data_IF_337236727258
#
_entry.id   IF_337236727258
#
_cell.length_a   1.000
_cell.length_b   1.000
_cell.length_c   1.000
_cell.angle_alpha   90.00
_cell.angle_beta   90.00
_cell.angle_gamma   90.00
#
_symmetry.space_group_name_H-M   'P 1'
#
loop_
_entity.id
_entity.type
_entity.pdbx_description
1 polymer ?
#
# COMPACT_ATOMS: atom_id res chain seq x y z
N UNK A 1 23.78 -38.16 14.75
CA UNK A 1 22.95 -38.04 13.41
C UNK A 1 23.29 -37.20 12.34
N UNK A 2 24.25 -36.68 11.72
CA UNK A 2 24.04 -35.42 11.32
C UNK A 2 23.39 -35.08 10.33
N UNK A 3 22.88 -33.88 10.19
CA UNK A 3 21.26 -32.85 9.69
C UNK A 3 22.07 -32.39 8.38
N UNK A 4 22.00 -33.13 7.54
CA UNK A 4 22.83 -32.59 6.37
C UNK A 4 21.84 -30.95 5.80
N UNK A 5 22.95 -30.10 5.30
CA UNK A 5 22.26 -28.91 5.59
C UNK A 5 20.96 -28.75 4.14
N UNK A 6 20.42 -28.00 4.81
CA UNK A 6 19.05 -28.06 3.73
C UNK A 6 19.51 -27.69 1.95
N UNK A 7 19.10 -28.10 1.16
CA UNK A 7 19.42 -28.08 -0.06
C UNK A 7 18.34 -26.99 -0.56
N UNK A 8 19.72 -26.09 -0.98
CA UNK A 8 17.92 -24.91 -1.39
C UNK A 8 17.46 -25.05 -2.39
N UNK A 9 16.08 -24.83 -3.04
CA UNK A 9 15.70 -24.75 -3.91
C UNK A 9 15.34 -23.76 -4.94
N UNK A 10 15.50 -23.94 -6.20
CA UNK A 10 15.66 -22.88 -7.40
C UNK A 10 13.72 -22.88 -7.97
N UNK A 11 13.26 -22.12 -7.28
CA UNK A 11 11.66 -21.87 -8.87
C UNK A 11 11.79 -21.09 -9.89
N UNK A 12 11.30 -21.15 -11.10
CA UNK A 12 11.01 -20.44 -11.94
C UNK A 12 9.54 -19.84 -12.07
N UNK A 13 9.17 -18.65 -11.33
CA UNK A 13 8.22 -18.08 -11.63
C UNK A 13 6.93 -18.18 -13.20
N UNK A 14 8.12 -18.44 -14.06
CA UNK A 14 7.04 -18.39 -15.15
C UNK A 14 6.31 -19.53 -16.07
N UNK A 15 7.24 -21.07 -15.60
CA UNK A 15 6.49 -22.17 -15.76
C UNK A 15 6.58 -22.76 -14.55
N UNK A 16 7.03 -22.56 -13.51
CA UNK A 16 6.77 -23.07 -12.29
C UNK A 16 7.68 -24.36 -12.04
N UNK A 17 8.70 -24.26 -13.00
CA UNK A 17 9.89 -25.47 -12.56
C UNK A 17 10.81 -24.96 -11.72
N UNK A 18 10.80 -26.57 -10.64
CA UNK A 18 11.55 -26.95 -9.46
C UNK A 18 12.95 -27.14 -9.84
N UNK A 19 14.12 -26.42 -9.17
CA UNK A 19 15.37 -27.08 -9.65
C UNK A 19 15.54 -27.19 -7.76
N UNK A 20 16.66 -28.07 -8.15
CA UNK A 20 17.29 -28.51 -6.72
C UNK A 20 18.45 -27.90 -6.99
N UNK A 21 18.71 -26.84 -5.95
CA UNK A 21 19.89 -26.28 -5.77
C UNK A 21 19.96 -24.80 -5.26
N UNK A 22 20.28 -24.31 -4.86
CA UNK A 22 20.49 -22.54 -4.71
C UNK A 22 21.31 -22.11 -6.74
N UNK A 23 20.09 -21.82 -8.00
CA UNK A 23 20.76 -21.40 -8.78
C UNK A 23 21.33 -20.17 -8.98
N UNK A 24 22.23 -19.99 -9.82
CA UNK A 24 22.83 -18.03 -9.57
C UNK A 24 21.67 -17.17 -10.49
N UNK A 25 21.01 -16.23 -9.67
CA UNK A 25 19.90 -15.31 -10.27
C UNK A 25 20.97 -14.24 -10.95
N UNK A 26 20.19 -14.24 -12.34
CA UNK A 26 20.85 -12.92 -13.08
C UNK A 26 20.15 -11.70 -12.87
N UNK A 27 20.70 -10.31 -12.50
CA UNK A 27 20.36 -8.96 -12.17
C UNK A 27 19.83 -8.58 -13.49
N UNK A 28 18.49 -8.27 -13.55
CA UNK A 28 18.27 -7.25 -14.91
C UNK A 28 18.79 -5.81 -14.67
N UNK A 29 19.44 -5.55 -15.26
CA UNK A 29 20.06 -4.38 -15.76
C UNK A 29 19.63 -3.10 -17.13
N UNK A 30 19.38 -2.08 -16.71
CA UNK A 30 18.87 -1.46 -17.93
C UNK A 30 19.79 -0.75 -18.43
N UNK A 31 20.39 -1.58 -19.51
CA UNK A 31 21.57 -0.70 -20.47
C UNK A 31 21.42 -0.64 -22.45
N UNK A 32 22.17 -0.07 -22.72
CA UNK A 32 22.59 -0.02 -24.19
C UNK A 32 20.92 0.16 -24.77
N UNK A 33 20.75 -0.67 -25.75
CA UNK A 33 19.38 -0.52 -26.39
C UNK A 33 18.20 -0.79 -25.48
N UNK A 34 18.02 -1.46 -24.72
CA UNK A 34 16.55 -0.93 -23.74
C UNK A 34 16.95 0.00 -22.78
N UNK A 35 18.01 0.53 -22.27
CA UNK A 35 18.01 2.02 -22.08
C UNK A 35 17.38 3.07 -23.00
N UNK A 36 17.89 3.25 -24.16
CA UNK A 36 17.77 3.91 -25.30
C UNK A 36 15.78 4.04 -25.53
N UNK A 37 15.34 2.68 -25.70
CA UNK A 37 14.19 2.82 -25.93
C UNK A 37 13.50 3.02 -24.86
N UNK A 38 13.79 3.17 -23.62
CA UNK A 38 12.88 3.43 -22.61
C UNK A 38 13.21 4.96 -22.40
N UNK A 39 14.10 5.60 -22.65
CA UNK A 39 14.56 7.04 -22.85
C UNK A 39 13.42 7.49 -24.32
N UNK A 40 13.35 7.15 -25.18
CA UNK A 40 12.15 7.56 -26.09
C UNK A 40 10.57 6.67 -25.41
N UNK A 41 10.42 5.73 -24.71
CA UNK A 41 9.22 5.70 -23.94
C UNK A 41 8.76 6.96 -22.71
N UNK A 42 9.78 7.22 -22.09
CA UNK A 42 9.34 8.16 -21.38
C UNK A 42 9.03 9.24 -22.15
N UNK A 43 9.84 9.97 -23.63
CA UNK A 43 9.34 11.04 -24.15
C UNK A 43 8.03 11.40 -24.53
N UNK A 44 7.25 10.00 -24.98
CA UNK A 44 6.28 10.10 -25.43
C UNK A 44 5.03 9.68 -24.58
N UNK A 45 5.09 9.19 -23.12
CA UNK A 45 4.13 9.09 -22.03
C UNK A 45 3.61 10.32 -21.63
N UNK A 46 2.44 10.33 -21.12
CA UNK A 46 1.92 11.00 -20.35
C UNK A 46 2.04 11.02 -18.85
N UNK A 47 1.78 9.97 -18.74
CA UNK A 47 1.35 8.84 -17.40
C UNK A 47 2.75 8.59 -16.97
N UNK A 48 2.35 8.88 -15.51
CA UNK A 48 3.85 8.81 -14.74
C UNK A 48 3.89 7.58 -14.38
N UNK A 49 4.95 6.81 -13.56
CA UNK A 49 5.25 5.49 -13.48
C UNK A 49 6.18 5.54 -12.17
N UNK A 50 5.08 5.59 -11.03
CA UNK A 50 5.70 4.88 -9.72
C UNK A 50 5.75 3.63 -9.12
N UNK A 51 5.95 3.75 -8.05
CA UNK A 51 6.34 2.02 -7.59
C UNK A 51 5.88 1.82 -6.43
N UNK A 52 5.67 0.60 -6.03
CA UNK A 52 4.83 0.04 -4.75
C UNK A 52 6.50 -0.44 -4.23
N UNK A 53 6.47 -0.19 -3.03
CA UNK A 53 7.68 -0.57 -2.36
C UNK A 53 7.49 -0.35 -0.58
N UNK A 54 8.33 -1.35 0.08
CA UNK A 54 7.92 -1.30 1.37
C UNK A 54 9.74 -1.27 2.02
N UNK A 55 10.85 -1.07 1.81
CA UNK A 55 12.14 -0.68 2.03
C UNK A 55 12.75 -0.23 0.98
N UNK A 56 13.80 0.17 1.83
CA UNK A 56 14.67 1.02 0.92
C UNK A 56 15.49 0.74 -0.01
N UNK A 57 15.82 -0.52 -0.25
CA UNK A 57 16.05 -1.40 -1.30
C UNK A 57 15.94 -1.35 -2.48
N UNK A 58 14.17 -1.87 -2.65
CA UNK A 58 13.24 -2.00 -3.65
C UNK A 58 13.13 -1.05 -3.98
N UNK A 59 13.34 0.55 -3.17
CA UNK A 59 12.79 1.82 -3.76
C UNK A 59 14.34 2.27 -4.76
N UNK A 60 15.40 2.20 -4.06
CA UNK A 60 16.52 1.83 -4.81
C UNK A 60 16.55 1.25 -6.21
N UNK A 61 15.93 0.00 -5.89
CA UNK A 61 15.72 -0.97 -7.26
C UNK A 61 14.82 -0.03 -8.55
N UNK A 62 13.51 0.25 -7.53
CA UNK A 62 12.31 0.96 -8.64
C UNK A 62 12.91 2.22 -9.71
N UNK A 63 13.83 3.12 -8.38
CA UNK A 63 14.53 4.29 -9.22
C UNK A 63 15.72 3.87 -10.33
N UNK A 64 16.83 2.83 -9.87
CA UNK A 64 17.44 1.93 -11.30
C UNK A 64 16.42 1.73 -12.44
N UNK A 65 15.33 1.11 -12.37
CA UNK A 65 14.20 1.39 -13.63
C UNK A 65 13.34 2.32 -13.80
N UNK A 66 13.80 3.58 -13.20
CA UNK A 66 13.33 4.50 -13.74
C UNK A 66 12.09 4.69 -13.01
N UNK A 67 11.45 4.73 -11.55
CA UNK A 67 10.48 5.14 -11.12
C UNK A 67 10.41 6.69 -10.66
N UNK A 68 9.24 7.04 -11.03
CA UNK A 68 9.16 8.69 -10.76
C UNK A 68 8.36 9.06 -9.40
N UNK A 69 8.58 7.98 -8.02
CA UNK A 69 7.94 8.18 -7.05
C UNK A 69 7.92 6.88 -6.30
N UNK A 70 6.78 7.10 -5.21
CA UNK A 70 6.54 5.70 -4.71
C UNK A 70 4.80 5.96 -4.28
N UNK A 71 4.12 5.18 -5.32
CA UNK A 71 2.62 5.49 -5.49
C UNK A 71 2.44 4.46 -4.07
N UNK A 72 2.71 3.51 -3.38
CA UNK A 72 2.45 3.07 -2.43
C UNK A 72 3.43 2.64 -1.72
N UNK A 73 3.74 3.01 0.09
CA UNK A 73 4.42 2.16 0.70
C UNK A 73 3.27 1.94 1.90
N UNK A 74 3.53 0.79 1.72
CA UNK A 74 2.69 0.10 3.23
C UNK A 74 3.45 0.16 4.17
N UNK A 75 2.80 1.11 5.41
CA UNK A 75 3.62 1.56 6.39
C UNK A 75 3.28 0.17 7.58
N UNK A 76 2.79 -1.05 7.13
CA UNK A 76 2.33 -2.37 7.77
C UNK A 76 3.67 -3.58 7.97
N UNK A 77 4.77 -3.30 6.69
CA UNK A 77 5.78 -3.99 6.77
C UNK A 77 7.05 -2.87 7.47
N UNK A 78 6.45 -2.08 8.35
CA UNK A 78 7.38 -1.48 9.59
C UNK A 78 7.24 -1.69 10.55
N UNK A 79 6.21 -2.97 11.10
CA UNK A 79 5.59 -3.19 12.12
C UNK A 79 6.16 -4.96 12.05
N UNK A 80 6.94 -5.51 11.25
CA UNK A 80 7.13 -6.67 11.24
C UNK A 80 8.59 -7.56 11.90
N UNK A 81 9.05 -6.28 12.88
CA UNK A 81 10.28 -6.64 13.77
C UNK A 81 9.40 -7.31 15.01
N UNK A 82 10.23 -8.08 15.57
CA UNK A 82 9.88 -8.73 16.85
C UNK A 82 9.34 -7.95 18.04
N UNK A 83 10.35 -6.87 18.19
CA UNK A 83 10.20 -5.51 18.84
C UNK A 83 8.96 -5.02 18.83
N UNK A 84 8.48 -5.07 17.46
CA UNK A 84 7.27 -3.75 16.84
C UNK A 84 5.91 -4.74 16.93
N UNK A 85 6.33 -5.71 16.77
CA UNK A 85 5.05 -7.25 17.05
C UNK A 85 4.58 -6.68 18.28
N UNK A 86 5.65 -6.52 19.55
CA UNK A 86 5.41 -6.81 20.48
C UNK A 86 4.33 -6.06 21.30
N UNK A 87 4.91 -4.18 21.04
CA UNK A 87 3.85 -3.05 21.00
C UNK A 87 2.85 -3.07 20.22
N UNK A 88 2.75 -3.40 18.98
CA UNK A 88 1.08 -3.31 18.59
C UNK A 88 0.40 -4.70 18.78
N UNK A 89 1.07 -5.67 19.29
CA UNK A 89 -0.21 -6.37 19.97
C UNK A 89 -0.52 -6.09 21.40
N UNK A 90 0.31 -5.50 22.20
CA UNK A 90 0.14 -4.58 22.90
C UNK A 90 -0.91 -3.40 22.96
N UNK A 91 -0.89 -2.64 22.06
CA UNK A 91 -1.44 -2.02 21.84
C UNK A 91 -3.33 -2.60 21.48
N UNK A 92 -3.06 -3.18 20.35
CA UNK A 92 -4.53 -4.51 19.61
C UNK A 92 -5.19 -4.51 21.00
N UNK A 93 -4.38 -5.01 22.08
CA UNK A 93 -4.34 -5.96 23.33
C UNK A 93 -4.92 -5.25 24.86
N UNK A 94 -5.07 -4.32 24.26
CA UNK A 94 -5.02 -2.70 25.47
C UNK A 94 -6.73 -2.58 25.56
N UNK A 95 -7.09 -2.41 26.91
CA UNK A 95 -8.58 -2.08 26.91
C UNK A 95 -8.81 -0.40 26.84
N UNK A 96 -8.17 0.09 27.43
CA UNK A 96 -7.66 1.59 27.82
C UNK A 96 -6.81 1.99 26.83
N UNK A 97 -7.17 3.61 26.63
CA UNK A 97 -6.68 4.94 25.35
C UNK A 97 -5.40 5.16 25.81
N UNK A 98 -4.60 5.24 27.57
CA UNK A 98 -3.30 5.48 27.90
C UNK A 98 -2.78 4.06 27.90
N UNK A 99 -3.07 2.91 28.09
CA UNK A 99 -2.21 1.86 27.77
C UNK A 99 -1.90 1.78 26.31
N UNK A 100 -2.74 1.73 25.13
CA UNK A 100 -2.06 1.88 23.82
C UNK A 100 -1.75 2.44 23.55
N UNK A 101 -2.06 4.20 24.04
CA UNK A 101 -0.95 5.43 23.50
C UNK A 101 0.61 5.11 23.97
N UNK A 102 0.82 4.10 25.32
CA UNK A 102 2.27 3.69 26.21
C UNK A 102 2.55 2.87 24.90
N UNK A 103 1.85 1.66 24.33
CA UNK A 103 2.51 0.42 24.09
C UNK A 103 2.68 1.44 22.63
N UNK A 104 2.44 2.56 21.86
CA UNK A 104 2.33 2.74 20.38
C UNK A 104 3.77 3.93 20.55
N UNK A 105 3.74 5.03 22.08
CA UNK A 105 5.08 5.57 22.30
C UNK A 105 6.24 5.47 21.70
N UNK A 106 6.99 3.83 21.89
CA UNK A 106 8.37 3.50 21.01
C UNK A 106 8.00 3.27 19.74
N UNK A 107 7.32 2.80 19.41
CA UNK A 107 6.84 2.42 18.01
C UNK A 107 7.09 3.81 16.78
N UNK A 108 7.22 4.73 17.06
CA UNK A 108 7.09 6.32 16.69
C UNK A 108 8.64 6.73 16.45
N UNK A 109 9.61 6.21 17.34
CA UNK A 109 11.30 6.64 16.80
C UNK A 109 11.46 5.51 16.06
N UNK A 110 11.08 4.19 16.07
CA UNK A 110 11.83 2.96 14.64
C UNK A 110 11.43 3.40 13.74
N UNK A 111 10.18 3.99 13.78
CA UNK A 111 9.09 4.41 12.27
C UNK A 111 10.01 5.79 11.54
N UNK A 112 10.04 6.45 12.51
CA UNK A 112 10.86 7.92 11.83
C UNK A 112 11.91 7.73 11.45
N UNK A 113 12.91 6.78 12.20
CA UNK A 113 14.20 6.11 11.06
C UNK A 113 13.58 6.00 9.87
N UNK A 114 12.80 4.85 9.38
CA UNK A 114 12.26 4.02 8.47
C UNK A 114 11.85 4.99 7.54
N UNK A 115 10.89 6.39 7.83
CA UNK A 115 10.40 7.12 6.87
C UNK A 115 11.57 8.18 6.27
N UNK A 116 12.15 8.17 7.60
CA UNK A 116 13.72 9.12 6.87
C UNK A 116 14.35 8.75 6.04
N UNK A 117 14.84 7.50 6.00
CA UNK A 117 15.45 6.79 5.50
C UNK A 117 14.80 6.47 3.49
N UNK A 118 13.51 6.10 3.72
CA UNK A 118 12.73 6.09 2.68
C UNK A 118 12.49 7.50 1.67
N UNK A 119 12.44 8.36 2.65
CA UNK A 119 12.34 10.05 1.86
C UNK A 119 13.24 10.27 1.60
N UNK A 120 14.71 10.06 1.67
CA UNK A 120 15.68 10.26 1.79
C UNK A 120 16.34 9.34 0.16
N UNK A 121 15.97 8.39 0.43
CA UNK A 121 16.18 7.67 -0.95
C UNK A 121 15.20 8.18 -2.38
N UNK A 122 14.33 8.88 -1.79
CA UNK A 122 13.53 9.50 -3.00
C UNK A 122 13.97 10.85 -3.83
N UNK A 123 14.89 11.62 -2.74
CA UNK A 123 15.25 12.51 -3.45
C UNK A 123 14.56 13.69 -4.20
N UNK A 124 13.81 14.38 -3.39
CA UNK A 124 12.44 15.69 -4.07
C UNK A 124 11.38 14.64 -4.72
N UNK A 125 11.33 13.38 -4.79
CA UNK A 125 10.05 12.40 -5.46
C UNK A 125 9.11 12.03 -4.73
N UNK A 126 8.07 12.03 -5.32
CA UNK A 126 6.40 11.70 -4.02
C UNK A 126 6.53 10.63 -3.80
N UNK A 127 6.21 10.67 -2.33
CA UNK A 127 6.53 9.29 -1.13
C UNK A 127 4.81 9.31 -0.98
N UNK A 128 3.93 8.67 -1.88
CA UNK A 128 2.83 8.00 -0.91
C UNK A 128 2.61 6.91 -0.26
N UNK A 129 2.58 7.32 1.36
CA UNK A 129 2.44 6.51 2.24
C UNK A 129 0.76 6.15 3.00
N UNK A 130 0.83 4.73 2.83
CA UNK A 130 -0.93 4.41 3.38
C UNK A 130 -1.15 4.29 4.75
N UNK A 131 -1.71 4.62 5.35
CA UNK A 131 -2.12 4.28 6.73
C UNK A 131 -2.31 2.59 6.65
N UNK A 132 -1.75 2.25 8.15
CA UNK A 132 -2.41 0.84 8.47
C UNK A 132 -3.72 0.42 8.19
N UNK A 133 -3.71 -0.48 7.45
CA UNK A 133 -4.48 -1.05 6.68
C UNK A 133 -4.95 -2.42 7.10
N UNK A 134 -4.02 -3.69 7.64
CA UNK A 134 -4.62 -5.17 7.91
C UNK A 134 -5.43 -5.18 8.72
N UNK A 135 -6.14 -6.62 8.82
CA UNK A 135 -7.43 -6.82 9.71
C UNK A 135 -6.07 -7.30 11.16
N UNK A 136 -6.69 -6.97 12.23
CA UNK A 136 -5.65 -7.34 13.64
C UNK A 136 -5.42 -8.08 13.78
N UNK A 137 -6.41 -9.71 13.29
CA UNK A 137 -5.81 -10.59 13.01
C UNK A 137 -4.45 -11.43 12.57
N UNK A 138 -4.14 -10.53 11.66
CA UNK A 138 -2.59 -10.90 11.22
C UNK A 138 -1.60 -10.30 12.30
N UNK A 139 -1.56 -9.77 13.34
CA UNK A 139 -0.59 -9.47 14.10
C UNK A 139 -1.18 -10.07 15.27
N UNK A 140 -2.43 -10.66 15.15
CA UNK A 140 -2.54 -11.57 16.50
C UNK A 140 -1.57 -13.36 16.84
N UNK A 141 -1.32 -13.61 17.80
CA UNK A 141 -0.80 -14.61 18.73
C UNK A 141 -1.32 -15.92 18.47
N UNK A 142 -1.21 -16.19 17.23
CA UNK A 142 -1.75 -18.07 17.00
C UNK A 142 -1.07 -19.18 17.54
N UNK A 143 -0.49 -19.64 17.65
CA UNK A 143 0.30 -20.52 18.81
C UNK A 143 0.27 -20.69 19.90
N UNK A 144 0.03 -21.56 20.81
CA UNK A 144 0.10 -21.59 22.60
C UNK A 144 1.76 -20.87 23.27
N UNK A 145 2.54 -20.83 22.64
CA UNK A 145 3.83 -20.48 22.71
C UNK A 145 3.51 -18.92 22.62
N UNK A 146 3.15 -18.44 21.31
CA UNK A 146 2.85 -16.86 21.42
C UNK A 146 2.09 -16.55 22.08
N UNK A 147 0.83 -16.94 22.71
CA UNK A 147 -0.22 -16.64 23.32
C UNK A 147 0.18 -16.63 24.92
N UNK A 148 1.05 -17.57 25.53
CA UNK A 148 1.92 -17.55 26.45
C UNK A 148 2.70 -16.26 26.78
N UNK A 149 3.68 -16.12 25.66
CA UNK A 149 4.74 -15.18 25.57
C UNK A 149 3.89 -13.49 25.62
N UNK A 150 2.77 -13.96 24.59
CA UNK A 150 1.86 -12.42 24.41
C UNK A 150 1.43 -11.91 26.14
N UNK A 151 1.00 -12.77 26.80
CA UNK A 151 0.18 -12.97 27.90
C UNK A 151 1.23 -12.22 28.90
N UNK A 152 2.54 -13.27 29.03
CA UNK A 152 3.48 -12.62 29.99
C UNK A 152 3.90 -11.32 29.65
N UNK A 153 3.64 -10.64 28.59
CA UNK A 153 4.29 -9.15 28.13
C UNK A 153 3.26 -8.44 28.75
N UNK A 154 2.24 -8.57 28.64
CA UNK A 154 0.93 -7.65 29.19
C UNK A 154 0.87 -7.78 30.42
N UNK A 155 1.33 -9.03 31.15
CA UNK A 155 1.12 -9.31 32.78
C UNK A 155 -0.18 -9.70 32.80
N UNK A 156 -1.32 -10.51 32.13
CA UNK A 156 -2.54 -11.35 31.67
C UNK A 156 -2.60 -12.39 32.38
N UNK A 157 -3.66 -12.94 32.69
CA UNK A 157 -3.79 -14.16 32.46
C UNK A 157 -3.93 -15.06 31.06
N UNK A 158 -3.42 -16.22 30.74
CA UNK A 158 -2.82 -17.07 29.01
C UNK A 158 -4.85 -16.94 29.08
N UNK A 159 -5.40 -17.43 30.20
CA UNK A 159 -7.30 -17.92 29.69
C UNK A 159 -7.75 -16.22 29.53
N UNK A 160 -7.16 -15.30 29.86
CA UNK A 160 -8.23 -14.18 29.56
C UNK A 160 -7.57 -13.63 28.38
N UNK A 161 -6.36 -13.60 28.19
CA UNK A 161 -5.96 -13.09 26.66
C UNK A 161 -6.68 -14.13 25.75
N UNK A 162 -6.93 -15.43 25.50
CA UNK A 162 -7.81 -16.19 24.72
C UNK A 162 -8.89 -15.49 24.68
N UNK A 163 -9.74 -15.70 25.71
CA UNK A 163 -10.96 -14.93 25.37
C UNK A 163 -11.19 -13.50 24.50
N UNK A 164 -9.78 -12.72 24.99
CA UNK A 164 -9.88 -11.35 24.18
C UNK A 164 -9.77 -11.62 22.69
N UNK A 165 -9.19 -12.96 22.19
CA UNK A 165 -8.52 -13.45 21.26
C UNK A 165 -9.56 -13.68 20.53
N UNK A 166 -10.68 -14.46 20.70
CA UNK A 166 -12.20 -15.13 20.55
C UNK A 166 -13.27 -13.53 20.40
N UNK A 167 -12.91 -13.08 21.10
CA UNK A 167 -13.78 -11.61 20.99
C UNK A 167 -13.45 -10.85 19.53
N UNK A 168 -12.12 -10.94 19.39
CA UNK A 168 -11.83 -9.87 18.15
C UNK A 168 -11.56 -10.74 17.09
N UNK A 169 -11.71 -12.05 16.71
CA UNK A 169 -11.81 -13.12 15.54
C UNK A 169 -13.19 -12.86 14.85
N UNK A 170 -12.50 -12.33 13.79
CA UNK A 170 -13.71 -11.87 12.63
C UNK A 170 -13.54 -13.37 11.17
N UNK A 171 -15.02 -13.56 11.37
CA UNK A 171 -15.09 -14.78 10.10
C UNK A 171 -14.42 -14.04 9.20
N UNK A 172 -14.84 -13.12 8.38
CA UNK A 172 -14.26 -12.45 7.15
C UNK A 172 -13.59 -11.32 7.25
N UNK A 173 -12.13 -11.74 7.95
CA UNK A 173 -10.82 -10.24 7.92
C UNK A 173 -10.94 -8.96 7.05
N UNK A 174 -11.30 -9.79 5.67
CA UNK A 174 -10.98 -8.48 4.63
C UNK A 174 -12.14 -7.70 4.44
N UNK A 175 -13.16 -8.07 5.10
CA UNK A 175 -14.22 -6.64 5.18
C UNK A 175 -14.51 -6.31 6.39
N UNK A 176 -13.53 -6.74 7.33
CA UNK A 176 -14.07 -6.44 8.60
C UNK A 176 -13.29 -4.81 9.47
N UNK A 177 -12.81 -4.97 10.57
CA UNK A 177 -12.15 -3.71 11.60
C UNK A 177 -10.98 -3.74 11.15
N UNK A 178 -10.75 -2.91 9.99
CA UNK A 178 -9.38 -2.60 9.18
C UNK A 178 -9.44 -1.26 8.53
N UNK A 179 -8.00 -0.76 8.13
CA UNK A 179 -8.27 0.46 7.44
C UNK A 179 -8.54 1.56 8.51
N UNK A 180 -9.45 2.34 7.39
CA UNK A 180 -9.71 3.82 8.16
C UNK A 180 -10.73 3.70 9.46
N UNK A 181 -11.55 2.48 9.38
CA UNK A 181 -12.37 1.98 10.72
C UNK A 181 -11.65 1.52 11.67
N UNK A 182 -9.95 1.68 11.45
CA UNK A 182 -9.47 1.21 12.95
C UNK A 182 -8.39 2.54 12.94
N UNK A 183 -8.58 3.56 12.57
CA UNK A 183 -8.17 4.73 12.40
C UNK A 183 -9.11 5.62 13.17
N UNK A 184 -11.06 5.49 13.11
CA UNK A 184 -11.50 5.92 13.56
C UNK A 184 -11.62 5.31 15.01
N UNK A 185 -11.68 4.28 15.36
CA UNK A 185 -11.78 3.53 16.54
C UNK A 185 -10.69 3.78 17.85
N UNK A 186 -9.94 3.62 17.18
CA UNK A 186 -8.13 3.87 17.43
C UNK A 186 -7.31 4.72 17.59
N UNK A 187 -7.95 6.11 17.62
CA UNK A 187 -7.43 7.54 17.03
C UNK A 187 -5.98 7.60 17.24
N UNK A 188 -5.22 6.65 18.13
CA UNK A 188 -4.15 6.79 18.40
C UNK A 188 -2.88 6.08 18.02
N UNK A 189 -3.19 5.51 16.64
CA UNK A 189 -2.93 4.70 15.58
C UNK A 189 -2.53 5.87 14.83
N UNK A 190 -3.66 6.29 14.13
CA UNK A 190 -3.19 7.41 13.09
C UNK A 190 -2.60 8.56 13.83
N UNK A 191 -2.56 8.94 15.01
CA UNK A 191 -1.36 10.17 15.65
C UNK A 191 0.00 9.55 15.62
N UNK A 192 0.30 8.52 16.19
CA UNK A 192 1.27 7.54 15.79
C UNK A 192 1.97 7.19 14.59
N UNK A 193 1.29 7.09 13.69
CA UNK A 193 1.90 6.82 12.45
C UNK A 193 2.05 8.17 11.61
N UNK A 194 1.26 9.68 12.37
CA UNK A 194 1.60 11.04 11.41
C UNK A 194 2.88 11.22 12.24
N UNK A 195 2.89 10.99 13.52
CA UNK A 195 3.71 11.93 13.74
C UNK A 195 5.01 11.21 13.51
N UNK A 196 5.34 9.41 13.69
CA UNK A 196 6.86 8.97 12.65
C UNK A 196 7.05 9.64 11.53
N UNK A 197 5.38 9.53 10.80
CA UNK A 197 6.01 10.06 8.98
C UNK A 197 6.35 11.92 8.90
N UNK A 198 5.70 12.60 9.62
CA UNK A 198 6.47 13.95 9.54
C UNK A 198 7.61 14.04 10.56
N UNK A 199 7.72 13.41 11.39
CA UNK A 199 9.25 13.50 11.49
C UNK A 199 10.69 12.86 10.96
N UNK A 200 10.02 11.77 10.60
CA UNK A 200 11.08 11.31 9.15
C UNK A 200 11.12 12.28 8.27
N UNK A 201 10.23 12.66 7.78
CA UNK A 201 10.34 13.59 6.75
C UNK A 201 11.24 14.83 6.98
N UNK A 202 10.85 15.38 8.36
CA UNK A 202 11.54 16.28 8.77
C UNK A 202 13.20 16.26 8.78
N UNK A 203 13.60 14.89 9.55
CA UNK A 203 14.66 14.51 9.56
C UNK A 203 15.39 14.14 7.95
N UNK A 204 14.47 13.92 6.70
CA UNK A 204 15.38 13.72 5.61
C UNK A 204 15.25 15.12 4.96
N UNK A 205 14.61 16.06 5.47
CA UNK A 205 14.52 17.46 4.47
C UNK A 205 15.57 17.82 5.16
N UNK A 206 16.32 18.13 5.95
CA UNK A 206 17.88 18.67 6.56
C UNK A 206 18.86 17.85 5.97
N UNK A 207 18.64 16.61 5.38
CA UNK A 207 20.12 15.90 4.95
C UNK A 207 19.79 16.24 3.04
N UNK A 208 18.96 16.72 2.68
CA UNK A 208 18.91 17.03 0.79
C UNK A 208 18.12 18.26 0.56
N UNK A 209 18.69 18.49 -0.40
CA UNK A 209 17.88 19.82 -1.08
C UNK A 209 16.86 20.59 -1.31
N UNK A 210 16.37 19.38 -2.20
CA UNK A 210 14.67 18.89 -2.47
C UNK A 210 13.94 19.07 -1.30
N UNK A 211 12.47 19.84 -1.50
CA UNK A 211 11.85 19.45 -0.76
C UNK A 211 11.37 18.02 -0.66
N UNK A 212 11.23 17.35 0.71
CA UNK A 212 10.59 15.89 1.03
C UNK A 212 8.99 15.89 0.58
N UNK A 213 8.27 15.19 -0.38
CA UNK A 213 7.03 15.07 -1.05
C UNK A 213 6.19 13.90 -0.49
N UNK A 214 5.20 14.47 0.45
CA UNK A 214 4.81 13.53 1.65
C UNK A 214 3.27 13.36 0.75
N UNK A 215 3.20 12.20 0.39
CA UNK A 215 1.20 11.44 -0.09
C UNK A 215 0.40 11.01 1.19
N UNK A 216 -0.02 11.55 2.14
CA UNK A 216 -0.35 10.34 3.18
C UNK A 216 -1.92 10.11 2.80
N UNK A 217 -2.35 8.89 2.40
CA UNK A 217 -3.31 8.06 1.83
C UNK A 217 -4.41 6.93 3.15
N UNK A 218 -5.36 7.45 3.17
CA UNK A 218 -6.19 6.67 3.98
C UNK A 218 -6.70 5.72 3.07
N UNK A 219 -6.94 4.34 3.69
CA UNK A 219 -6.72 3.03 3.07
C UNK A 219 -8.85 2.88 3.26
N UNK A 220 -9.32 1.91 2.40
CA UNK A 220 -10.37 1.11 2.81
C UNK A 220 -11.60 2.43 3.11
N UNK A 221 -11.85 3.49 2.71
CA UNK A 221 -12.47 4.25 3.06
C UNK A 221 -14.15 4.30 2.18
N UNK A 222 -15.51 4.23 2.69
CA UNK A 222 -16.24 4.34 2.07
C UNK A 222 -17.35 5.21 1.36
N UNK A 223 -17.13 6.18 2.58
CA UNK A 223 -17.78 7.46 3.00
C UNK A 223 -17.04 8.62 3.49
N UNK A 224 -17.11 9.98 2.75
CA UNK A 224 -16.86 11.25 2.77
C UNK A 224 -16.59 11.76 4.13
N UNK A 225 -17.43 11.27 4.50
CA UNK A 225 -17.60 11.12 6.43
C UNK A 225 -16.04 10.82 7.23
N UNK A 226 -15.99 9.10 6.95
CA UNK A 226 -15.00 8.44 7.31
C UNK A 226 -13.57 9.58 6.35
N UNK A 227 -13.37 10.06 5.95
CA UNK A 227 -12.46 10.70 4.98
C UNK A 227 -12.42 12.16 5.60
N UNK A 228 -13.08 13.17 6.55
CA UNK A 228 -13.58 14.39 6.87
C UNK A 228 -12.87 13.96 8.25
N UNK A 229 -13.17 12.75 8.80
CA UNK A 229 -12.92 12.68 10.42
C UNK A 229 -11.50 12.33 10.25
N UNK A 230 -10.46 12.05 9.65
CA UNK A 230 -9.32 11.70 9.10
C UNK A 230 -8.59 12.69 9.19
N UNK A 231 -9.31 13.67 7.84
CA UNK A 231 -8.30 14.44 7.77
C UNK A 231 -8.20 16.22 8.58
N UNK A 232 -9.59 15.82 9.54
CA UNK A 232 -9.25 17.11 10.64
C UNK A 232 -8.16 16.78 11.59
N UNK A 233 -8.44 15.28 11.74
CA UNK A 233 -6.63 14.73 12.66
C UNK A 233 -5.95 15.10 11.96
N UNK A 234 -5.34 14.41 10.69
CA UNK A 234 -4.67 14.49 9.77
C UNK A 234 -3.61 16.29 9.79
N UNK A 235 -5.02 16.75 9.63
CA UNK A 235 -4.35 18.21 9.18
C UNK A 235 -4.09 19.22 10.52
N UNK A 236 -4.96 18.33 11.95
CA UNK A 236 -3.94 18.84 13.23
C UNK A 236 -3.14 18.36 13.36
N UNK A 237 -2.55 17.52 13.26
CA UNK A 237 -1.31 17.16 13.01
C UNK A 237 -0.07 17.70 12.41
N UNK A 238 -0.34 18.01 11.44
CA UNK A 238 0.40 18.64 10.35
C UNK A 238 0.67 19.95 11.02
N UNK A 239 -0.17 20.92 11.14
CA UNK A 239 0.07 21.89 11.65
C UNK A 239 0.66 22.38 13.14
N UNK A 240 0.51 21.28 14.18
CA UNK A 240 1.24 21.28 15.32
C UNK A 240 2.80 21.00 14.84
N UNK A 241 2.88 20.02 13.82
CA UNK A 241 4.34 19.80 13.58
C UNK A 241 5.15 21.12 12.21
N UNK A 242 4.40 21.78 12.36
CA UNK A 242 4.73 23.51 11.81
C UNK A 242 5.22 22.62 10.25
N UNK A 243 4.75 21.65 9.91
CA UNK A 243 5.11 21.22 8.43
C UNK A 243 3.61 21.55 7.76
N UNK A 244 2.67 23.03 7.48
CA UNK A 244 2.23 23.24 7.42
C UNK A 244 2.21 24.04 6.06
N UNK A 245 3.30 24.54 6.47
CA UNK A 245 4.07 26.12 5.73
C UNK A 245 5.28 25.86 5.44
N UNK A 246 6.03 24.90 5.43
CA UNK A 246 7.05 24.59 5.51
C UNK A 246 7.38 24.21 3.72
N UNK A 247 8.42 25.07 3.27
CA UNK A 247 9.41 24.96 2.06
C UNK A 247 9.76 23.41 2.05
N UNK A 248 10.23 23.08 3.04
CA UNK A 248 10.95 21.66 3.13
C UNK A 248 10.23 20.73 2.80
N UNK A 249 9.06 20.46 3.27
CA UNK A 249 8.17 19.47 3.43
C UNK A 249 6.57 20.16 2.53
N UNK A 250 6.41 18.78 1.63
CA UNK A 250 5.33 19.24 0.95
C UNK A 250 4.64 18.41 1.68
N UNK A 251 3.30 18.54 1.94
CA UNK A 251 2.46 17.45 2.42
C UNK A 251 0.95 17.18 1.73
N UNK A 252 0.34 16.35 1.59
CA UNK A 252 -0.40 16.32 0.53
C UNK A 252 -1.46 15.65 1.15
N UNK A 253 -2.54 15.26 1.27
CA UNK A 253 -4.22 13.97 1.82
C UNK A 253 -4.84 13.46 0.74
N UNK A 254 -4.80 12.18 0.93
CA UNK A 254 -5.64 11.69 -0.32
C UNK A 254 -6.13 10.33 0.34
N UNK A 255 -6.47 9.82 -0.61
CA UNK A 255 -7.56 8.53 0.14
C UNK A 255 -6.97 7.35 -1.25
N UNK A 256 -7.16 6.15 -0.72
CA UNK A 256 -7.41 4.80 -1.66
C UNK A 256 -8.87 4.71 -2.38
N UNK A 257 -9.27 4.09 -3.30
CA UNK A 257 -10.78 4.17 -3.76
C UNK A 257 -10.46 2.91 -4.02
N UNK A 258 -11.06 1.94 -3.25
CA UNK A 258 -11.29 0.32 -3.37
C UNK A 258 -11.99 -0.17 -2.54
N UNK A 259 -13.12 0.22 -2.68
CA UNK A 259 -14.83 -0.17 -2.57
C UNK A 259 -15.65 0.70 -3.58
N UNK A 260 -16.64 -0.18 -4.08
CA UNK A 260 -17.59 0.36 -4.91
C UNK A 260 -18.47 1.21 -4.34
N UNK A 261 -18.54 1.42 -3.16
CA UNK A 261 -19.64 2.66 -2.67
C UNK A 261 -18.35 4.27 -2.74
N UNK A 262 -17.42 3.74 -2.63
CA UNK A 262 -16.47 4.95 -2.79
C UNK A 262 -16.03 5.82 -4.44
N UNK A 263 -16.52 4.43 -5.44
CA UNK A 263 -16.23 4.89 -6.77
C UNK A 263 -17.31 5.41 -7.04
N UNK A 264 -18.49 4.77 -6.39
CA UNK A 264 -19.76 5.61 -6.94
C UNK A 264 -20.09 6.78 -5.75
N UNK A 265 -19.15 7.00 -4.62
CA UNK A 265 -19.41 8.69 -3.83
C UNK A 265 -17.97 9.14 -4.42
N UNK A 266 -17.08 9.00 -5.16
CA UNK A 266 -16.08 9.72 -5.48
C UNK A 266 -16.11 11.53 -5.76
N UNK A 267 -17.28 11.79 -6.02
CA UNK A 267 -17.71 13.32 -5.93
C UNK A 267 -18.00 13.72 -4.75
N UNK A 268 -18.35 13.40 -3.64
CA UNK A 268 -18.42 13.50 -1.87
C UNK A 268 -17.18 13.83 -1.43
N UNK A 269 -16.54 12.67 -2.01
CA UNK A 269 -14.89 12.50 -1.38
C UNK A 269 -13.94 13.55 -1.67
N UNK A 270 -13.83 13.69 -3.47
CA UNK A 270 -12.93 14.26 -4.20
C UNK A 270 -13.10 16.16 -3.57
N UNK A 271 -13.90 16.79 -2.92
CA UNK A 271 -13.84 18.00 -2.75
C UNK A 271 -12.50 18.49 -0.91
N UNK A 272 -12.29 16.88 -0.32
CA UNK A 272 -11.67 17.01 0.82
C UNK A 272 -10.01 16.48 0.97
N UNK A 273 -10.06 15.79 -0.57
CA UNK A 273 -8.33 15.57 -1.23
C UNK A 273 -7.67 15.66 -2.08
N UNK A 274 -6.33 15.83 -1.52
CA UNK A 274 -5.64 16.33 -2.86
C UNK A 274 -5.02 15.25 -4.05
N UNK A 275 -5.41 14.00 -3.86
CA UNK A 275 -4.93 12.87 -4.77
C UNK A 275 -6.38 11.73 -4.12
N UNK A 276 -6.47 10.80 -4.77
CA UNK A 276 -6.93 9.36 -4.86
C UNK A 276 -6.22 8.33 -5.48
N UNK A 277 -6.53 7.47 -4.69
CA UNK A 277 -5.39 6.39 -6.01
C UNK A 277 -6.46 4.99 -6.16
N UNK A 278 -6.49 4.29 -6.95
CA UNK A 278 -7.65 2.92 -7.19
C UNK A 278 -6.57 1.93 -5.99
N UNK A 279 -6.98 1.15 -5.10
CA UNK A 279 -6.63 -0.09 -4.79
C UNK A 279 -7.62 -1.70 -5.49
N UNK A 280 -7.06 -1.51 -6.69
CA UNK A 280 -7.70 -2.23 -7.50
C UNK A 280 -8.14 -3.27 -7.32
N UNK A 281 -7.02 -4.08 -6.19
CA UNK A 281 -6.92 -5.52 -6.11
C UNK A 281 -8.11 -5.31 -4.83
N UNK A 282 -7.96 -4.98 -4.48
CA UNK A 282 -9.51 -4.91 -3.10
C UNK A 282 -11.19 -4.31 -4.02
N UNK A 283 -10.81 -3.20 -4.78
CA UNK A 283 -11.83 -3.05 -5.63
C UNK A 283 -12.14 -4.56 -6.27
N UNK A 284 -11.58 -4.90 -7.01
CA UNK A 284 -11.93 -6.75 -7.71
C UNK A 284 -12.08 -7.19 -6.97
N UNK A 285 -11.79 -7.81 -5.62
CA UNK A 285 -12.48 -8.42 -4.63
C UNK A 285 -13.85 -8.28 -4.40
N UNK A 286 -14.34 -6.66 -3.83
CA UNK A 286 -15.34 -6.29 -3.68
C UNK A 286 -16.49 -6.27 -4.30
N UNK A 287 -16.18 -5.99 -6.04
CA UNK A 287 -17.05 -5.99 -7.01
C UNK A 287 -17.48 -7.39 -7.53
N UNK A 288 -16.84 -8.03 -7.68
CA UNK A 288 -16.90 -9.46 -7.90
C UNK A 288 -17.28 -9.99 -6.72
N UNK A 289 -17.05 -10.37 -5.58
CA UNK A 289 -17.51 -10.80 -3.99
C UNK A 289 -16.72 -12.17 -4.08
N UNK A 290 -15.72 -12.12 -4.54
CA UNK A 290 -14.13 -13.26 -4.61
C UNK A 290 -13.37 -12.72 -3.77
N UNK A 291 -13.21 -13.47 -2.31
CA UNK A 291 -11.97 -14.01 -1.97
C UNK A 291 -10.47 -13.50 -2.78
N UNK A 292 -9.70 -13.20 -2.41
CA UNK A 292 -8.82 -13.61 -3.87
C UNK A 292 -7.63 -14.47 -2.91
N UNK A 293 -7.42 -14.71 -1.31
CA UNK A 293 -7.29 -15.53 -0.78
C UNK A 293 -7.58 -17.14 -1.30
N UNK A 294 -8.91 -17.24 -1.30
CA UNK A 294 -10.13 -18.39 -1.71
C UNK A 294 -9.78 -18.33 -3.29
N UNK A 295 -9.80 -17.77 -3.92
CA UNK A 295 -10.24 -17.66 -5.14
C UNK A 295 -9.31 -18.98 -6.43
N UNK A 296 -8.32 -19.29 -5.77
CA UNK A 296 -7.25 -20.65 -6.67
C UNK A 296 -8.09 -21.92 -6.69
N UNK A 297 -8.82 -21.93 -5.61
CA UNK A 297 -9.92 -23.05 -5.38
C UNK A 297 -10.91 -23.27 -6.57
N UNK A 298 -11.21 -22.33 -7.25
CA UNK A 298 -12.29 -22.01 -8.30
C UNK A 298 -12.13 -21.63 -9.28
N UNK A 299 -10.84 -20.61 -9.74
CA UNK A 299 -10.44 -20.10 -10.90
C UNK A 299 -10.30 -20.74 -11.80
N UNK A 300 -9.44 -21.30 -12.06
CA UNK A 300 -9.09 -22.02 -12.95
C UNK A 300 -10.21 -22.89 -13.44
N UNK A 301 -10.79 -23.39 -13.27
CA UNK A 301 -11.98 -24.33 -13.27
C UNK A 301 -13.13 -23.14 -14.47
N UNK A 302 -13.18 -22.07 -13.76
CA UNK A 302 -13.84 -21.02 -14.30
C UNK A 302 -13.32 -20.35 -15.28
N UNK A 303 -11.87 -20.20 -15.84
CA UNK A 303 -11.41 -19.90 -17.06
C UNK A 303 -11.03 -21.61 -18.13
N UNK A 304 -11.13 -22.80 -17.32
CA UNK A 304 -11.16 -23.86 -18.33
C UNK A 304 -12.80 -23.94 -19.44
N UNK A 305 -13.49 -23.38 -18.40
CA UNK A 305 -15.05 -23.41 -18.82
C UNK A 305 -15.55 -21.97 -19.60
N UNK A 306 -14.43 -21.55 -19.72
CA UNK A 306 -14.77 -19.48 -20.65
C UNK A 306 -15.77 -19.29 -20.12
N UNK A 307 -15.79 -19.02 -18.36
CA UNK A 307 -16.95 -17.85 -17.95
C UNK A 307 -15.75 -16.89 -17.58
N UNK A 308 -14.40 -16.55 -17.22
CA UNK A 308 -13.83 -15.53 -17.16
C UNK A 308 -12.60 -15.72 -18.18
N UNK A 309 -12.70 -14.97 -19.30
CA UNK A 309 -11.50 -15.21 -19.99
C UNK A 309 -10.33 -14.86 -19.21
N UNK A 310 -9.75 -14.53 -18.03
CA UNK A 310 -8.48 -14.30 -17.68
C UNK A 310 -8.49 -13.80 -16.03
N UNK A 311 -7.80 -14.16 -15.69
CA UNK A 311 -7.83 -13.99 -14.03
C UNK A 311 -8.17 -12.54 -13.69
N UNK A 312 -9.32 -11.92 -13.04
CA UNK A 312 -9.57 -10.98 -12.72
C UNK A 312 -8.75 -10.50 -11.76
N UNK A 313 -7.71 -10.59 -10.83
CA UNK A 313 -6.73 -10.17 -10.40
C UNK A 313 -5.55 -10.01 -10.77
N UNK A 314 -5.58 -10.75 -11.95
CA UNK A 314 -4.31 -10.44 -13.16
C UNK A 314 -4.05 -9.19 -13.82
N UNK A 315 -5.36 -9.55 -14.65
CA UNK A 315 -5.69 -8.32 -15.74
C UNK A 315 -6.90 -7.73 -15.15
N UNK A 316 -6.94 -6.43 -15.38
CA UNK A 316 -8.22 -5.85 -14.84
C UNK A 316 -9.36 -6.25 -15.89
N UNK A 317 -10.42 -6.16 -15.15
CA UNK A 317 -12.28 -6.48 -15.64
C UNK A 317 -12.61 -4.94 -16.25
N UNK A 318 -12.23 -5.06 -17.35
CA UNK A 318 -12.61 -3.32 -17.85
C UNK A 318 -14.44 -3.42 -17.70
N UNK A 319 -15.21 -3.97 -17.75
CA UNK A 319 -16.95 -4.02 -18.15
C UNK A 319 -17.27 -3.67 -16.02
N UNK A 320 -16.72 -4.41 -15.56
CA UNK A 320 -17.34 -4.43 -14.19
C UNK A 320 -16.26 -3.21 -13.72
N UNK A 321 -15.15 -3.62 -13.03
CA UNK A 321 -14.04 -3.10 -12.57
C UNK A 321 -13.76 -1.59 -12.90
N UNK A 322 -13.70 -1.33 -14.57
CA UNK A 322 -13.46 -0.44 -15.06
C UNK A 322 -13.87 0.51 -15.14
N UNK A 323 -15.56 0.18 -14.70
CA UNK A 323 -16.50 1.45 -15.56
C UNK A 323 -16.34 1.72 -13.97
N UNK A 324 -16.67 1.19 -12.74
CA UNK A 324 -16.09 1.77 -11.64
C UNK A 324 -15.28 3.12 -11.30
N UNK A 325 -13.93 2.34 -11.78
CA UNK A 325 -13.02 3.47 -12.09
C UNK A 325 -13.29 4.59 -13.07
N UNK A 326 -13.76 4.56 -13.84
CA UNK A 326 -14.64 5.51 -15.04
C UNK A 326 -15.38 6.56 -14.47
N UNK A 327 -16.64 6.22 -13.24
CA UNK A 327 -17.39 6.69 -12.40
C UNK A 327 -17.12 7.61 -11.78
N UNK A 328 -16.10 6.65 -11.15
CA UNK A 328 -15.23 7.25 -10.15
C UNK A 328 -13.87 8.61 -10.32
N UNK A 329 -13.20 8.26 -11.72
CA UNK A 329 -12.80 9.55 -12.35
C UNK A 329 -13.59 10.33 -12.11
N UNK A 330 -14.81 10.38 -13.38
CA UNK A 330 -15.74 11.24 -13.70
C UNK A 330 -15.83 12.10 -12.75
N UNK A 331 -16.78 11.84 -11.74
CA UNK A 331 -17.25 12.19 -10.12
C UNK A 331 -16.01 12.64 -9.84
N UNK A 332 -15.37 12.59 -9.02
CA UNK A 332 -13.90 13.17 -8.95
C UNK A 332 -13.29 14.22 -9.68
N UNK A 333 -12.93 14.49 -10.71
CA UNK A 333 -12.83 15.62 -11.37
C UNK A 333 -13.55 16.53 -11.67
N UNK A 334 -14.81 15.90 -11.89
CA UNK A 334 -16.24 17.27 -11.49
C UNK A 334 -15.95 17.97 -10.62
N UNK A 335 -15.71 17.47 -9.07
CA UNK A 335 -15.87 18.05 -7.74
C UNK A 335 -14.45 18.84 -7.28
N UNK A 336 -13.24 18.00 -8.30
CA UNK A 336 -12.12 18.80 -8.12
C UNK A 336 -11.61 18.65 -9.57
N UNK A 337 -11.40 19.56 -10.37
CA UNK A 337 -11.09 19.85 -10.96
C UNK A 337 -9.26 18.98 -11.18
N UNK A 338 -8.52 19.76 -10.31
CA UNK A 338 -7.15 19.14 -9.99
C UNK A 338 -6.84 17.82 -9.15
N UNK A 339 -7.95 17.13 -8.99
CA UNK A 339 -7.53 16.46 -8.25
C UNK A 339 -6.76 15.02 -8.61
N UNK A 340 -5.55 14.86 -7.88
CA UNK A 340 -4.39 14.06 -8.60
C UNK A 340 -5.00 12.15 -8.46
N UNK A 341 -4.92 11.63 -9.66
CA UNK A 341 -5.60 10.31 -9.75
C UNK A 341 -4.58 9.66 -9.68
N UNK A 342 -4.22 8.16 -9.34
CA UNK A 342 -3.34 7.14 -9.37
C UNK A 342 -3.96 5.93 -9.50
N UNK A 343 -3.62 4.80 -9.91
CA UNK A 343 -3.56 3.25 -9.64
C UNK A 343 -2.50 2.45 -9.51
N UNK A 344 -3.02 2.11 -8.01
CA UNK A 344 -2.02 0.88 -7.27
C UNK A 344 -2.36 -0.06 -7.26
N UNK A 345 -1.33 -1.31 -7.43
CA UNK A 345 -1.95 -3.01 -7.32
C UNK A 345 -1.19 -4.12 -8.44
N UNK A 346 -1.84 -4.64 -8.44
CA UNK A 346 -0.90 -5.95 -9.58
C UNK A 346 -1.47 -5.33 -11.51
N UNK A 347 -2.86 -4.91 -11.75
CA UNK A 347 -3.36 -4.60 -12.66
C UNK A 347 -2.54 -3.26 -13.51
N UNK A 348 -1.80 -2.33 -12.21
CA UNK A 348 -0.70 -1.41 -12.83
C UNK A 348 0.78 -2.44 -13.49
N UNK A 349 0.88 -3.23 -13.03
CA UNK A 349 2.14 -3.91 -13.77
C UNK A 349 1.53 -4.86 -15.40
N UNK A 350 0.14 -4.90 -15.73
CA UNK A 350 -0.20 -5.84 -16.41
C UNK A 350 -0.17 -4.72 -17.76
N UNK A 351 0.43 -5.11 -19.10
CA UNK A 351 -0.19 -4.68 -20.28
C UNK A 351 -1.41 -4.09 -20.75
N UNK A 352 -2.32 -5.53 -20.32
CA UNK A 352 -3.62 -4.96 -20.73
C UNK A 352 -4.43 -3.83 -20.42
N UNK A 353 -4.15 -3.98 -19.02
CA UNK A 353 -4.65 -3.43 -17.71
C UNK A 353 -4.25 -1.95 -18.55
N UNK A 354 -3.15 -1.15 -18.28
CA UNK A 354 -2.08 -0.38 -18.89
C UNK A 354 -2.62 0.39 -19.89
N UNK A 355 -3.14 -0.37 -20.91
CA UNK A 355 -3.16 -0.20 -22.24
C UNK A 355 -5.15 0.81 -21.80
N UNK A 356 -5.74 0.23 -20.75
CA UNK A 356 -6.88 0.69 -20.70
C UNK A 356 -7.21 1.55 -19.53
N UNK A 357 -5.88 1.68 -18.56
CA UNK A 357 -5.75 3.42 -17.90
C UNK A 357 -5.12 4.32 -18.87
N UNK A 358 -3.87 3.87 -19.78
CA UNK A 358 -4.11 5.01 -20.86
C UNK A 358 -5.46 5.97 -21.41
N UNK A 359 -6.40 5.47 -21.50
CA UNK A 359 -7.77 6.12 -22.03
C UNK A 359 -8.43 6.83 -20.82
N UNK A 360 -7.83 6.81 -19.68
CA UNK A 360 -8.61 7.33 -18.77
C UNK A 360 -8.52 8.62 -18.03
N UNK A 361 -7.22 9.35 -18.63
CA UNK A 361 -6.67 10.40 -18.05
C UNK A 361 -6.46 9.83 -16.42
N UNK A 362 -5.82 9.37 -16.33
CA UNK A 362 -4.95 8.91 -14.87
C UNK A 362 -3.80 9.58 -14.83
N UNK A 363 -3.14 10.43 -13.78
CA UNK A 363 -1.96 11.34 -14.00
C UNK A 363 -0.55 10.25 -13.31
N UNK A 364 -0.97 8.87 -13.01
CA UNK A 364 0.28 7.94 -12.59
C UNK A 364 -0.14 6.59 -12.62
N UNK A 365 0.19 5.44 -12.66
CA UNK A 365 0.48 4.13 -11.99
C UNK A 365 1.49 3.63 -11.43
N UNK A 366 1.48 2.61 -10.41
CA UNK A 366 2.16 2.34 -9.31
C UNK A 366 2.53 0.42 -9.30
N UNK A 367 3.19 0.03 -10.02
CA UNK A 367 3.33 -1.31 -9.59
C UNK A 367 4.85 -1.79 -8.82
N UNK A 368 4.89 -2.92 -8.63
CA UNK A 368 6.06 -3.56 -8.33
C UNK A 368 7.74 -3.05 -8.89
N UNK A 369 8.57 -2.96 -8.18
CA UNK A 369 10.04 -2.19 -9.02
C UNK A 369 10.44 -2.88 -10.39
N UNK A 370 10.34 -4.81 -10.59
CA UNK A 370 10.70 -4.90 -11.89
C UNK A 370 9.32 -5.00 -12.80
N UNK A 371 8.21 -4.52 -12.38
CA UNK A 371 7.52 -3.99 -13.27
C UNK A 371 7.69 -2.36 -14.14
N UNK A 372 8.17 -1.71 -13.36
CA UNK A 372 8.09 -0.18 -13.87
C UNK A 372 8.81 -0.51 -15.46
N UNK A 373 9.87 -1.04 -16.18
CA UNK A 373 10.08 -0.80 -17.34
C UNK A 373 9.18 -1.41 -18.19
N UNK A 374 8.09 -2.03 -18.12
CA UNK A 374 7.06 -2.66 -18.82
C UNK A 374 5.70 -1.75 -18.17
N UNK A 375 5.66 -1.23 -17.64
CA UNK A 375 4.96 0.05 -17.45
C UNK A 375 4.97 1.33 -18.27
N UNK A 376 6.04 1.31 -18.19
CA UNK A 376 6.70 2.68 -19.11
C UNK A 376 6.93 2.31 -20.59
N UNK A 377 7.03 1.32 -21.15
CA UNK A 377 7.25 0.99 -22.12
C UNK A 377 5.33 0.73 -23.01
N UNK A 378 4.96 -0.24 -21.94
CA UNK A 378 3.45 0.10 -22.56
C UNK A 378 2.24 1.50 -22.69
N UNK A 379 2.54 2.04 -21.78
CA UNK A 379 2.17 3.54 -21.88
C UNK A 379 3.07 4.30 -22.65
N UNK A 380 4.00 4.43 -23.36
CA UNK A 380 4.64 4.68 -24.05
C UNK A 380 3.49 4.31 -25.81
N UNK A 381 3.61 3.16 -26.10
CA UNK A 381 2.84 2.44 -26.93
C UNK A 381 1.39 2.58 -27.39
N UNK A 382 0.61 3.30 -25.82
CA UNK A 382 -0.41 3.34 -26.15
C UNK A 382 -0.65 5.27 -26.13
N UNK A 383 -0.03 5.75 -25.81
CA UNK A 383 -0.12 7.28 -26.23
C UNK A 383 0.41 7.82 -28.03
N UNK A 384 -0.43 7.06 -28.69
CA UNK A 384 -0.25 6.89 -30.13
C UNK A 384 -1.95 7.15 -30.27
#
# INVERSE_FOLDING_TARGET
MSSAPAKGLTIDGTDGSVYLGSLPLTQPQIGGSIGKLLGWSDASRSISVRTNVETVESARTALSFGAEGIGLARSEHMFFSTERMVALRRMILSEDEDARSRALAGLVDYQTGDYSALFSAMKGLPVTVRLFDPPLHEFLPRTDEEIEETAASLGVAVRALRLRLERIAEINPMLGHRGVRLAITYPEILQMQMQAMLAGARAASETQNEPVIVEMMVPFVSTATEVSWVRERAMAIVENAGLSRSERVRFSFGTMIELPRACLRTGDIAHMVDFISFGTNDLTQTTFGISRDDAPAFLAAYQRKGVYERDPFVSLDVKGVGELIQIAIQRGRAANPKLKIGICGEHAGDPASLQYFSGLGVDYVSCSPYRVPVARLTLAQSSG
#
